data_IF_305443926695
#
_entry.id   IF_305443926695
#
_cell.length_a   1.000
_cell.length_b   1.000
_cell.length_c   1.000
_cell.angle_alpha   90.00
_cell.angle_beta   90.00
_cell.angle_gamma   90.00
#
_symmetry.space_group_name_H-M   'P 1'
#
loop_
_entity.id
_entity.type
_entity.pdbx_description
1 polymer ?
#
# COMPACT_ATOMS: atom_id res chain seq x y z
N UNK A 1 -28.45 -9.74 12.30
CA UNK A 1 -28.26 -10.23 11.20
C UNK A 1 -27.30 -9.93 10.28
N UNK A 2 -27.66 -8.79 9.37
CA UNK A 2 -26.28 -7.93 8.81
C UNK A 2 -24.59 -7.93 9.09
N UNK A 3 -24.33 -7.56 10.33
CA UNK A 3 -23.13 -7.29 11.13
C UNK A 3 -22.29 -8.65 10.71
N UNK A 4 -23.37 -9.76 11.76
CA UNK A 4 -22.37 -11.11 11.75
C UNK A 4 -22.40 -11.91 10.85
N UNK A 5 -23.05 -11.53 9.44
CA UNK A 5 -22.72 -12.31 8.64
C UNK A 5 -21.17 -11.23 7.38
N UNK A 6 -21.62 -10.25 7.77
CA UNK A 6 -19.83 -9.40 7.13
C UNK A 6 -18.95 -9.99 7.86
N UNK A 7 -18.98 -10.01 9.20
CA UNK A 7 -17.87 -10.59 10.40
C UNK A 7 -17.37 -12.21 10.14
N UNK A 8 -18.69 -12.82 9.63
CA UNK A 8 -18.06 -14.29 9.43
C UNK A 8 -17.83 -14.06 7.96
N UNK A 9 -17.89 -13.52 7.16
CA UNK A 9 -17.39 -13.32 5.48
C UNK A 9 -15.90 -13.04 5.64
N UNK A 10 -15.62 -11.60 6.17
CA UNK A 10 -14.20 -11.16 6.29
C UNK A 10 -13.09 -12.39 7.33
N UNK A 11 -13.98 -13.02 8.48
CA UNK A 11 -13.05 -14.02 8.92
C UNK A 11 -12.81 -15.69 8.11
N UNK A 12 -13.76 -15.53 7.00
CA UNK A 12 -13.51 -16.45 6.21
C UNK A 12 -12.73 -16.02 5.13
N UNK A 13 -12.42 -14.63 4.70
CA UNK A 13 -11.43 -14.67 3.76
C UNK A 13 -10.26 -14.08 4.26
N UNK A 14 -10.21 -14.06 5.52
CA UNK A 14 -8.62 -14.57 6.06
C UNK A 14 -8.13 -15.71 6.57
N UNK A 15 -9.49 -16.25 6.57
CA UNK A 15 -8.64 -17.69 7.29
C UNK A 15 -9.31 -18.96 6.09
N UNK A 16 -9.37 -18.77 5.47
CA UNK A 16 -9.35 -19.45 4.42
C UNK A 16 -7.97 -19.96 3.46
N UNK A 17 -7.49 -21.03 3.87
CA UNK A 17 -5.96 -21.25 3.67
C UNK A 17 -6.00 -21.18 2.36
N UNK A 18 -4.90 -19.91 2.35
CA UNK A 18 -4.47 -19.84 0.83
C UNK A 18 -4.22 -21.24 -0.04
N UNK A 19 -5.20 -20.84 -0.97
CA UNK A 19 -5.03 -22.33 -2.26
C UNK A 19 -3.67 -22.03 -2.39
N UNK A 20 -2.48 -23.15 -1.72
CA UNK A 20 -1.00 -23.11 -1.79
C UNK A 20 -1.31 -24.61 -2.46
N UNK A 21 -1.54 -24.46 -4.05
CA UNK A 21 -1.27 -26.04 -4.80
C UNK A 21 -0.13 -26.01 -4.19
N UNK A 22 0.58 -27.43 -3.36
CA UNK A 22 2.06 -28.08 -3.30
C UNK A 22 3.01 -27.75 -4.05
N UNK A 23 4.01 -26.81 -4.48
CA UNK A 23 4.82 -26.85 -5.19
C UNK A 23 5.68 -28.46 -5.49
N UNK A 24 5.24 -29.49 -6.25
CA UNK A 24 6.00 -29.86 -6.15
C UNK A 24 7.19 -29.96 -6.83
N UNK A 25 8.31 -30.67 -6.21
CA UNK A 25 9.83 -30.34 -6.30
C UNK A 25 10.40 -30.79 -7.25
N UNK A 26 10.42 -29.97 -8.91
CA UNK A 26 10.94 -30.40 -9.86
C UNK A 26 12.37 -31.17 -9.88
N UNK A 27 12.26 -32.18 -10.73
CA UNK A 27 13.45 -32.73 -10.47
C UNK A 27 14.68 -31.94 -10.92
N UNK A 28 16.38 -31.79 -10.29
CA UNK A 28 17.02 -31.18 -10.61
C UNK A 28 17.23 -31.30 -11.99
N UNK A 29 17.33 -32.23 -12.74
CA UNK A 29 17.25 -32.06 -14.00
C UNK A 29 16.52 -31.53 -14.79
N UNK A 30 15.35 -31.47 -14.41
CA UNK A 30 14.23 -30.36 -15.65
C UNK A 30 14.54 -28.95 -15.12
N UNK A 31 14.89 -28.91 -14.00
CA UNK A 31 15.37 -27.08 -13.53
C UNK A 31 16.21 -27.02 -14.32
N UNK A 32 17.53 -27.85 -14.78
CA UNK A 32 18.82 -27.76 -15.34
C UNK A 32 18.46 -27.03 -17.42
N UNK A 33 17.37 -27.87 -17.68
CA UNK A 33 16.76 -27.53 -18.74
C UNK A 33 15.99 -26.51 -19.20
N UNK A 34 15.22 -25.87 -17.98
CA UNK A 34 13.98 -24.93 -18.05
C UNK A 34 14.89 -23.57 -17.55
N UNK A 35 15.65 -24.26 -16.72
CA UNK A 35 16.65 -22.60 -15.96
C UNK A 35 16.89 -21.91 -17.21
N UNK A 36 17.74 -22.14 -18.35
CA UNK A 36 18.01 -21.10 -19.41
C UNK A 36 17.20 -20.27 -20.37
N UNK A 37 15.64 -21.03 -20.58
CA UNK A 37 14.46 -20.39 -21.10
C UNK A 37 13.92 -19.08 -19.93
N UNK A 38 13.63 -20.28 -18.66
CA UNK A 38 13.06 -19.24 -18.15
C UNK A 38 14.17 -17.77 -17.21
N UNK A 39 15.93 -18.06 -17.54
CA UNK A 39 16.68 -16.59 -17.36
C UNK A 39 16.37 -15.90 -19.14
N UNK A 40 16.13 -16.54 -20.24
CA UNK A 40 15.91 -16.29 -21.31
C UNK A 40 14.18 -14.69 -21.14
N UNK A 41 13.61 -15.43 -20.95
CA UNK A 41 11.96 -15.11 -20.73
C UNK A 41 12.07 -14.00 -19.47
N UNK A 42 13.00 -13.88 -18.43
CA UNK A 42 13.08 -13.13 -17.27
C UNK A 42 14.20 -11.98 -18.04
N UNK A 43 14.76 -11.82 -18.63
CA UNK A 43 15.74 -11.16 -19.05
C UNK A 43 14.41 -9.78 -20.45
N UNK A 44 13.47 -10.43 -20.65
CA UNK A 44 12.61 -9.74 -21.26
C UNK A 44 11.43 -8.87 -20.29
N UNK A 45 11.04 -9.58 -19.04
CA UNK A 45 10.30 -9.01 -18.30
C UNK A 45 11.29 -8.68 -17.32
N UNK A 46 12.48 -8.41 -17.63
CA UNK A 46 12.87 -7.65 -16.10
C UNK A 46 12.61 -5.88 -16.38
N UNK A 47 12.86 -5.64 -17.55
CA UNK A 47 12.37 -3.95 -17.61
C UNK A 47 11.21 -3.23 -17.25
N UNK A 48 10.21 -4.40 -17.73
CA UNK A 48 8.96 -4.10 -17.16
C UNK A 48 8.82 -3.88 -15.53
N UNK A 49 8.80 -5.15 -15.00
CA UNK A 49 8.80 -5.39 -13.66
C UNK A 49 9.44 -4.38 -12.98
N UNK A 50 11.06 -3.87 -13.40
CA UNK A 50 12.08 -2.97 -13.02
C UNK A 50 10.43 -1.12 -12.82
N UNK A 51 10.23 -0.88 -13.86
CA UNK A 51 9.33 -0.30 -13.98
C UNK A 51 8.07 0.10 -13.26
N UNK A 52 7.56 -1.29 -13.04
CA UNK A 52 6.50 -1.43 -12.33
C UNK A 52 6.82 -1.16 -10.58
N UNK A 53 7.89 -2.01 -10.51
CA UNK A 53 8.39 -1.55 -9.36
C UNK A 53 8.91 -0.49 -8.72
N UNK A 54 9.69 0.68 -9.67
CA UNK A 54 9.94 2.10 -9.44
C UNK A 54 8.68 3.14 -9.49
N UNK A 55 7.70 2.36 -10.16
CA UNK A 55 6.80 2.90 -9.56
C UNK A 55 5.46 3.32 -8.85
N UNK A 56 5.66 1.71 -8.46
CA UNK A 56 5.20 1.29 -7.15
C UNK A 56 5.67 2.05 -5.70
N UNK A 57 7.23 1.79 -5.76
CA UNK A 57 8.17 2.27 -4.77
C UNK A 57 7.98 3.85 -4.64
N UNK A 58 7.29 4.88 -5.95
CA UNK A 58 7.13 6.27 -5.49
C UNK A 58 5.93 6.46 -5.17
N UNK A 59 4.57 5.30 -5.44
CA UNK A 59 3.83 5.93 -4.80
C UNK A 59 3.62 5.37 -3.16
N UNK A 60 4.69 4.18 -2.79
CA UNK A 60 4.60 3.67 -1.35
C UNK A 60 5.45 4.84 -0.31
N UNK A 61 6.27 5.71 -1.14
CA UNK A 61 7.04 6.53 -0.16
C UNK A 61 6.04 7.69 -0.25
N UNK A 62 5.19 8.38 -1.17
CA UNK A 62 4.18 9.40 -1.19
C UNK A 62 2.86 8.63 -0.22
N UNK A 63 2.91 7.47 -0.06
CA UNK A 63 2.23 7.20 0.90
C UNK A 63 2.13 7.29 2.54
N UNK A 64 4.06 6.96 2.41
CA UNK A 64 4.45 7.41 3.76
C UNK A 64 4.59 8.78 4.30
N UNK A 65 4.65 9.59 3.63
CA UNK A 65 4.20 10.97 4.02
C UNK A 65 2.72 11.53 4.14
N UNK A 66 1.53 10.51 3.41
CA UNK A 66 0.24 10.53 4.10
C UNK A 66 -0.03 10.34 5.68
N UNK A 67 0.89 9.20 5.41
CA UNK A 67 1.07 8.29 7.09
C UNK A 67 1.63 9.57 8.41
N UNK A 68 2.49 10.31 8.08
CA UNK A 68 3.39 11.07 8.65
C UNK A 68 1.97 12.48 8.85
N UNK A 69 1.39 12.55 8.05
CA UNK A 69 0.07 13.75 7.79
C UNK A 69 -1.14 13.46 8.90
N UNK A 70 -0.98 12.21 9.33
CA UNK A 70 -2.22 11.52 10.05
C UNK A 70 -1.53 11.65 11.28
N UNK A 71 -0.52 11.58 11.78
CA UNK A 71 -0.06 12.24 12.75
C UNK A 71 -0.16 13.69 13.54
N UNK A 72 -0.53 14.32 12.15
CA UNK A 72 -0.56 16.09 12.49
C UNK A 72 -2.13 16.15 13.09
N UNK A 73 -2.82 15.29 13.17
CA UNK A 73 -4.42 15.37 13.64
C UNK A 73 -4.15 15.48 15.34
N UNK A 74 -3.70 14.81 16.26
CA UNK A 74 -3.32 15.18 17.47
C UNK A 74 -2.56 16.00 18.08
N UNK A 75 -1.21 16.37 16.75
CA UNK A 75 -0.64 17.51 16.98
C UNK A 75 -1.72 18.78 16.85
N UNK A 76 -2.62 18.81 16.11
CA UNK A 76 -3.49 19.81 15.46
C UNK A 76 -4.62 20.28 17.03
N UNK A 77 -4.99 18.98 17.31
CA UNK A 77 -5.78 19.06 18.56
C UNK A 77 -5.03 19.73 19.98
N UNK A 78 -3.70 19.32 20.18
CA UNK A 78 -2.74 20.04 20.99
C UNK A 78 -2.87 21.41 20.70
N UNK A 79 -2.10 21.74 19.39
CA UNK A 79 -2.47 23.51 19.30
C UNK A 79 -3.35 23.96 19.29
N UNK A 80 -4.48 23.73 18.72
CA UNK A 80 -5.43 24.13 19.29
C UNK A 80 -6.02 24.39 20.67
N UNK A 81 -5.31 23.89 21.58
CA UNK A 81 -6.00 23.30 23.29
C UNK A 81 -4.66 24.21 23.64
N UNK A 82 -3.46 23.78 23.51
CA UNK A 82 -2.44 24.43 24.49
C UNK A 82 -1.74 25.52 23.91
N UNK A 83 -2.62 26.07 22.50
CA UNK A 83 -1.76 26.78 21.32
C UNK A 83 -2.71 28.40 21.75
N UNK A 84 -3.82 28.46 22.19
CA UNK A 84 -4.80 29.05 22.31
C UNK A 84 -3.91 30.47 22.76
N UNK A 85 -3.12 30.58 24.25
CA UNK A 85 -2.44 31.60 24.62
C UNK A 85 -1.51 32.24 23.74
N UNK A 86 -1.29 31.30 22.57
CA UNK A 86 0.01 31.47 22.15
C UNK A 86 -0.32 32.37 20.50
N UNK A 87 -1.77 32.37 20.21
CA UNK A 87 -2.20 32.45 19.34
C UNK A 87 -1.80 31.62 17.64
N UNK A 88 -1.38 30.22 18.35
CA UNK A 88 -1.58 29.29 17.08
C UNK A 88 -2.43 28.55 16.66
N UNK A 89 -3.68 29.13 16.98
CA UNK A 89 -5.26 28.57 16.39
C UNK A 89 -5.24 28.06 15.26
N UNK A 90 -4.84 29.47 13.58
CA UNK A 90 -4.90 29.06 12.69
C UNK A 90 -3.90 27.83 12.29
N UNK A 91 -2.93 27.55 12.58
CA UNK A 91 -1.64 26.74 12.32
C UNK A 91 -2.66 25.63 12.85
N UNK A 92 -2.68 25.50 13.71
CA UNK A 92 -3.62 23.96 14.61
C UNK A 92 -4.71 23.75 13.95
N UNK A 93 -5.98 24.13 13.54
CA UNK A 93 -6.93 23.90 12.87
C UNK A 93 -6.32 23.45 11.19
N UNK A 94 -5.78 24.10 11.02
CA UNK A 94 -4.78 23.42 9.38
C UNK A 94 -4.42 22.14 9.37
N UNK A 95 -3.82 21.97 10.88
CA UNK A 95 -3.04 20.44 11.08
C UNK A 95 -4.09 19.40 10.93
N UNK A 96 -4.99 20.11 11.76
CA UNK A 96 -6.82 19.23 12.24
C UNK A 96 -6.97 19.18 10.57
N UNK A 97 -7.38 19.53 9.85
CA UNK A 97 -8.09 19.56 8.54
C UNK A 97 -6.83 18.62 7.26
N UNK A 98 -5.67 18.75 7.79
CA UNK A 98 -4.76 18.00 6.62
C UNK A 98 -4.68 16.74 7.28
N UNK A 99 -4.68 16.73 8.57
CA UNK A 99 -4.94 15.33 9.42
C UNK A 99 -5.76 14.59 9.14
N UNK A 100 -7.27 15.19 9.38
CA UNK A 100 -8.05 14.48 9.29
C UNK A 100 -8.36 13.77 7.43
N UNK A 101 -7.97 14.57 6.49
CA UNK A 101 -7.83 14.48 5.16
C UNK A 101 -6.94 13.21 4.16
N UNK A 102 -6.09 13.55 5.44
CA UNK A 102 -5.03 12.40 4.82
C UNK A 102 -5.07 10.76 5.13
N UNK A 103 -5.93 10.06 5.88
CA UNK A 103 -6.55 9.07 5.65
C UNK A 103 -6.80 8.60 4.72
N UNK A 104 -8.09 9.74 4.15
CA UNK A 104 -9.02 9.71 2.85
C UNK A 104 -7.96 9.36 1.72
N UNK A 105 -6.84 10.10 1.43
CA UNK A 105 -5.76 9.94 0.79
C UNK A 105 -5.03 8.87 0.31
N UNK A 106 -4.43 8.23 2.12
CA UNK A 106 -3.86 7.27 2.19
C UNK A 106 -5.13 5.82 1.34
N UNK A 107 -5.84 6.08 2.06
CA UNK A 107 -7.03 5.27 1.56
C UNK A 107 -7.01 4.43 0.40
N UNK A 108 -7.44 5.57 -0.21
CA UNK A 108 -7.35 6.24 -1.88
C UNK A 108 -5.73 5.35 -2.64
N UNK A 109 -5.18 6.32 -2.04
CA UNK A 109 -3.30 5.60 -2.89
C UNK A 109 -3.38 3.92 -2.56
N UNK A 110 -3.41 3.45 -1.18
CA UNK A 110 -3.60 2.07 -1.25
C UNK A 110 -4.53 1.21 -1.96
N UNK A 111 -5.59 1.73 -2.50
CA UNK A 111 -6.44 0.99 -3.43
C UNK A 111 -5.72 0.87 -5.13
N UNK A 112 -5.21 2.20 -5.27
CA UNK A 112 -4.06 2.42 -6.49
C UNK A 112 -2.80 1.79 -6.39
N UNK A 113 -2.72 0.82 -5.41
CA UNK A 113 -0.96 0.67 -5.23
C UNK A 113 -1.18 -0.56 -6.41
N UNK A 114 -2.12 -1.69 -6.22
CA UNK A 114 -1.43 -2.81 -7.28
C UNK A 114 -1.66 -2.19 -8.47
N UNK A 115 -2.28 -0.90 -9.30
CA UNK A 115 -2.35 -0.75 -10.52
C UNK A 115 -1.48 0.36 -10.79
N UNK A 116 -0.63 0.83 -9.52
CA UNK A 116 0.41 1.50 -9.62
C UNK A 116 1.68 0.36 -10.14
N UNK A 117 1.63 -0.67 -9.20
CA UNK A 117 2.78 -2.16 -9.48
C UNK A 117 3.00 -2.23 -10.82
N UNK A 118 1.39 -1.90 -12.06
CA UNK A 118 1.39 -2.75 -12.65
C UNK A 118 1.84 -1.40 -13.71
N UNK A 119 2.02 -0.36 -13.87
CA UNK A 119 3.00 0.67 -14.33
C UNK A 119 1.20 1.22 -15.57
N UNK A 120 0.51 0.89 -15.39
CA UNK A 120 -0.96 0.70 -15.88
C UNK A 120 -1.20 2.53 -15.71
N UNK A 121 -0.41 3.04 -16.31
CA UNK A 121 -1.03 4.97 -16.27
C UNK A 121 0.17 6.09 -16.02
N UNK A 122 1.72 5.06 -15.91
CA UNK A 122 3.08 5.91 -15.46
C UNK A 122 3.86 6.18 -17.39
N UNK A 123 3.20 7.97 -17.39
CA UNK A 123 4.20 8.19 -18.37
C UNK A 123 5.84 8.31 -17.66
#
# INVERSE_FOLDING_TARGET
MKRGILILLILFCFAAPPFVREAQAMDPVTIAILTPIAIKGAQVAAPYVMRGLASGARHMVSMGYDLINFFRLPLGFLQVTAGIPFGQLKGGLNNIVAGFTAPVKFTIKTLILPVAFCNIGGG
#
